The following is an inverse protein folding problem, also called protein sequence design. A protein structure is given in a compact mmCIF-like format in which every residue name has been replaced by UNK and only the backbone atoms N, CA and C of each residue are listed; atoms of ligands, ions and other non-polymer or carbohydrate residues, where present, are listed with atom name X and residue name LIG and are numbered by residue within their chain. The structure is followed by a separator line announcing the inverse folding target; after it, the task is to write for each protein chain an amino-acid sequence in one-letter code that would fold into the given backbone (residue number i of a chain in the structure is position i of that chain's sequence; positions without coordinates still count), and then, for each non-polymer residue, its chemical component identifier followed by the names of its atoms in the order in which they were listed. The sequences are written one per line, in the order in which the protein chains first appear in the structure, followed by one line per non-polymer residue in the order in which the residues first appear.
data_IF_511226626978
#
_entry.id   IF_511226626978
#
_cell.length_a   1.000
_cell.length_b   1.000
_cell.length_c   1.000
_cell.angle_alpha   90.00
_cell.angle_beta   90.00
_cell.angle_gamma   90.00
#
_symmetry.space_group_name_H-M   'P 1'
#
loop_
_entity.id
_entity.type
_entity.pdbx_description
1 polymer ?
#
# COMPACT_ATOMS: atom_id res chain seq x y z
N UNK A 1 -1.38 26.55 13.72
CA UNK A 1 -0.17 26.16 13.59
C UNK A 1 -0.51 24.57 13.12
N UNK A 2 -1.94 23.74 13.45
CA UNK A 2 -2.18 22.59 14.11
C UNK A 2 -2.56 22.27 11.86
N UNK A 3 -3.04 23.18 11.27
CA UNK A 3 -3.31 22.54 10.04
C UNK A 3 -2.27 22.33 8.86
N UNK A 4 -1.55 23.01 9.58
CA UNK A 4 -0.14 23.17 8.47
C UNK A 4 0.53 21.53 8.65
N UNK A 5 0.36 21.11 9.54
CA UNK A 5 1.09 20.00 10.46
C UNK A 5 0.31 18.56 9.70
N UNK A 6 -0.91 18.87 10.03
CA UNK A 6 -2.04 17.73 9.40
C UNK A 6 -2.01 17.58 8.04
N UNK A 7 -2.22 18.90 7.01
CA UNK A 7 -1.76 18.91 5.36
C UNK A 7 -0.71 18.56 5.32
N UNK A 8 0.26 18.39 6.13
CA UNK A 8 1.56 18.09 5.64
C UNK A 8 1.72 16.28 5.72
N UNK A 9 0.81 15.68 7.00
CA UNK A 9 0.88 14.30 6.93
C UNK A 9 -0.05 13.38 5.91
N UNK A 10 -1.13 14.04 5.42
CA UNK A 10 -2.33 13.92 4.28
C UNK A 10 -1.28 13.63 3.54
N UNK A 11 -0.93 14.49 2.52
CA UNK A 11 0.03 14.55 1.77
C UNK A 11 1.54 13.56 1.55
N UNK A 12 1.60 13.42 2.64
CA UNK A 12 2.64 12.36 3.13
C UNK A 12 2.54 11.12 3.04
N UNK A 13 1.11 10.34 4.02
CA UNK A 13 0.48 9.41 3.65
C UNK A 13 0.02 9.45 1.71
N UNK A 14 -0.74 9.58 1.05
CA UNK A 14 -0.71 9.57 0.55
C UNK A 14 0.74 9.33 -0.66
N UNK A 15 1.35 10.20 -1.20
CA UNK A 15 2.84 9.97 -1.12
C UNK A 15 3.16 8.65 -1.04
N UNK A 16 3.70 8.20 0.64
CA UNK A 16 4.11 6.99 1.13
C UNK A 16 3.18 5.58 -0.01
N UNK A 17 1.80 6.09 0.07
CA UNK A 17 0.76 5.08 -0.49
C UNK A 17 0.83 4.97 -1.92
N UNK A 18 1.41 5.90 -2.72
CA UNK A 18 2.22 5.89 -4.19
C UNK A 18 3.45 4.98 -4.62
N UNK A 19 4.27 5.44 -3.26
CA UNK A 19 5.39 4.73 -2.91
C UNK A 19 5.58 3.25 -3.17
N UNK A 20 4.46 2.75 -2.41
CA UNK A 20 4.53 1.28 -1.89
C UNK A 20 3.92 0.50 -3.79
N UNK A 21 2.47 1.35 -4.13
CA UNK A 21 1.98 1.12 -5.54
C UNK A 21 3.12 0.57 -6.15
N UNK A 22 4.21 1.63 -6.85
CA UNK A 22 5.00 1.45 -7.79
C UNK A 22 5.68 0.36 -7.11
N UNK A 23 6.22 0.37 -6.13
CA UNK A 23 7.10 -1.24 -5.69
C UNK A 23 6.40 -2.10 -5.74
N UNK A 24 5.23 -2.29 -5.38
CA UNK A 24 4.19 -3.52 -5.91
C UNK A 24 4.47 -3.93 -7.41
N UNK A 25 4.31 -3.16 -8.34
CA UNK A 25 4.66 -3.12 -9.64
C UNK A 25 5.53 -3.63 -10.46
N UNK A 26 6.63 -2.86 -9.55
CA UNK A 26 8.60 -3.60 -9.28
C UNK A 26 8.45 -4.76 -8.90
N UNK A 27 8.22 -5.12 -8.29
CA UNK A 27 8.20 -6.32 -7.58
C UNK A 27 7.51 -7.66 -8.51
N UNK A 28 6.03 -7.37 -8.82
CA UNK A 28 5.64 -8.22 -9.45
C UNK A 28 6.40 -8.91 -11.00
N UNK A 29 7.10 -7.54 -11.34
CA UNK A 29 7.97 -7.95 -12.72
C UNK A 29 9.36 -8.06 -12.08
N UNK A 30 9.61 -8.24 -11.37
CA UNK A 30 10.48 -9.13 -10.76
C UNK A 30 10.13 -10.86 -10.40
N UNK A 31 9.22 -10.91 -10.15
CA UNK A 31 8.63 -12.33 -9.64
C UNK A 31 8.70 -12.77 -11.51
N UNK A 32 7.76 -12.23 -12.13
CA UNK A 32 7.50 -12.46 -13.48
C UNK A 32 9.05 -13.11 -14.18
N UNK A 33 9.81 -12.18 -13.61
CA UNK A 33 11.44 -12.26 -14.64
C UNK A 33 12.10 -13.74 -14.03
N UNK A 34 11.95 -13.91 -12.36
CA UNK A 34 12.30 -14.81 -12.04
C UNK A 34 11.64 -16.20 -12.36
N UNK A 35 10.30 -16.33 -12.93
CA UNK A 35 9.24 -17.64 -12.96
C UNK A 35 9.57 -17.74 -14.70
N UNK A 36 10.23 -16.79 -15.71
CA UNK A 36 10.23 -16.75 -16.94
C UNK A 36 12.20 -17.28 -17.35
N UNK A 37 12.98 -17.12 -15.96
CA UNK A 37 14.60 -17.94 -15.88
C UNK A 37 14.03 -19.33 -15.75
N UNK A 38 13.35 -19.44 -14.70
CA UNK A 38 13.16 -20.58 -14.65
C UNK A 38 12.37 -21.94 -15.40
N UNK A 39 11.25 -21.40 -16.59
CA UNK A 39 10.99 -21.78 -17.10
C UNK A 39 12.12 -22.28 -18.50
N UNK A 40 12.85 -21.19 -18.94
CA UNK A 40 13.78 -21.44 -19.65
C UNK A 40 14.80 -22.73 -19.17
N UNK A 41 15.28 -22.31 -17.93
CA UNK A 41 16.26 -23.40 -17.24
C UNK A 41 15.78 -24.92 -17.46
N UNK A 42 14.53 -24.77 -17.47
CA UNK A 42 13.50 -26.43 -17.15
C UNK A 42 13.68 -26.96 -18.63
N UNK A 43 14.32 -25.77 -19.91
CA UNK A 43 14.04 -26.48 -21.32
C UNK A 43 15.24 -27.57 -21.56
N UNK A 44 16.68 -27.12 -20.67
CA UNK A 44 17.33 -27.68 -21.10
C UNK A 44 18.00 -28.82 -19.60
N UNK A 45 17.32 -28.22 -18.61
CA UNK A 45 17.99 -29.32 -17.26
C UNK A 45 16.61 -29.82 -16.78
N UNK A 46 16.86 -30.86 -16.96
CA UNK A 46 15.80 -32.93 -16.96
C UNK A 46 16.19 -33.56 -15.99
N UNK A 47 15.24 -34.13 -15.49
CA UNK A 47 15.09 -34.92 -14.35
C UNK A 47 14.84 -34.80 -12.96
N UNK A 48 14.63 -35.50 -11.92
CA UNK A 48 14.41 -34.84 -11.18
C UNK A 48 14.22 -34.56 -9.90
N UNK A 49 15.47 -33.37 -10.02
CA UNK A 49 16.17 -32.75 -9.19
C UNK A 49 15.74 -31.48 -10.09
N UNK A 50 15.86 -31.15 -11.61
CA UNK A 50 15.51 -30.20 -12.18
C UNK A 50 13.34 -30.26 -11.89
N UNK A 51 12.74 -30.95 -11.76
CA UNK A 51 11.18 -30.71 -11.65
C UNK A 51 11.15 -30.39 -10.12
N UNK A 52 12.07 -30.91 -9.05
CA UNK A 52 12.25 -30.40 -7.79
C UNK A 52 12.39 -28.76 -7.64
N UNK A 53 12.75 -28.65 -8.03
CA UNK A 53 13.87 -26.84 -8.41
C UNK A 53 12.22 -26.50 -9.42
N UNK A 54 12.30 -26.75 -10.25
CA UNK A 54 10.75 -25.75 -10.53
C UNK A 54 9.50 -25.77 -9.90
N UNK A 55 9.51 -26.64 -9.53
CA UNK A 55 8.70 -26.86 -8.41
C UNK A 55 8.13 -25.65 -6.83
N UNK A 56 9.61 -25.68 -6.59
CA UNK A 56 10.16 -24.97 -5.74
C UNK A 56 10.32 -23.32 -5.93
N UNK A 57 10.80 -22.97 -7.56
CA UNK A 57 10.10 -21.68 -7.75
C UNK A 57 8.51 -21.55 -7.81
N UNK A 58 8.16 -22.44 -8.45
CA UNK A 58 6.46 -21.93 -8.60
C UNK A 58 5.95 -21.61 -7.38
N UNK A 59 6.24 -22.41 -6.53
CA UNK A 59 5.51 -22.43 -5.13
C UNK A 59 5.75 -20.49 -4.44
N UNK A 60 7.32 -20.50 -4.28
CA UNK A 60 7.74 -19.66 -3.93
C UNK A 60 7.39 -17.86 -4.64
N UNK A 61 7.11 -18.17 -6.40
CA UNK A 61 6.55 -17.25 -6.68
C UNK A 61 5.04 -17.28 -6.35
N UNK A 62 4.44 -17.74 -6.17
CA UNK A 62 2.93 -18.10 -5.43
C UNK A 62 2.95 -17.38 -3.84
N UNK A 63 3.93 -17.83 -3.20
CA UNK A 63 4.16 -16.87 -1.91
C UNK A 63 4.65 -15.36 -2.04
N UNK A 64 5.14 -15.32 -2.75
CA UNK A 64 5.58 -13.81 -3.17
C UNK A 64 4.91 -13.01 -4.36
N UNK A 65 3.79 -13.65 -4.80
CA UNK A 65 2.84 -12.72 -5.49
C UNK A 65 1.86 -12.80 -4.14
N UNK A 66 1.57 -13.88 -3.38
CA UNK A 66 0.71 -12.98 -1.88
C UNK A 66 1.13 -12.17 -1.61
N UNK A 67 2.73 -11.73 -1.09
CA UNK A 67 2.99 -10.48 -0.32
C UNK A 67 2.63 -9.32 -1.27
N UNK A 68 2.78 -9.52 -2.31
CA UNK A 68 2.47 -8.34 -3.04
C UNK A 68 1.43 -7.65 -3.02
N UNK A 69 0.07 -8.83 -2.69
CA UNK A 69 -1.39 -8.51 -2.80
C UNK A 69 -1.64 -7.70 -1.31
N UNK A 70 -0.65 -7.88 -0.29
CA UNK A 70 -0.32 -6.96 1.17
C UNK A 70 -0.07 -5.99 0.81
N UNK A 71 0.97 -5.88 0.16
CA UNK A 71 0.99 -4.17 -0.27
C UNK A 71 -0.10 -2.98 -0.97
N UNK A 72 -0.99 -3.73 -1.53
CA UNK A 72 -1.71 -2.88 -2.23
C UNK A 72 -3.24 -3.21 -0.56
N UNK A 73 -2.91 -3.68 -0.36
CA UNK A 73 -4.48 -3.69 1.47
C UNK A 73 -3.37 -2.30 2.31
N UNK A 74 -2.19 -2.70 2.20
CA UNK A 74 -1.15 -1.46 3.11
C UNK A 74 -1.61 -0.01 2.46
N UNK A 75 -1.45 0.10 0.79
CA UNK A 75 -1.04 1.19 0.60
C UNK A 75 -2.82 1.59 0.71
N UNK A 76 -3.65 1.12 0.54
CA UNK A 76 -5.41 1.36 0.56
C UNK A 76 -5.41 1.88 2.01
N UNK A 77 -5.00 1.20 3.40
CA UNK A 77 -5.01 1.29 4.77
C UNK A 77 -4.10 3.00 4.90
N UNK A 78 -3.68 3.10 4.04
CA UNK A 78 -3.20 4.27 4.14
C UNK A 78 -3.58 5.51 4.14
N UNK A 79 -4.21 5.56 2.74
CA UNK A 79 -5.43 6.25 2.28
C UNK A 79 -6.71 6.54 2.75
N UNK A 80 -7.15 5.09 3.86
CA UNK A 80 -8.25 5.26 4.49
C UNK A 80 -8.04 5.98 5.96
N UNK A 81 -6.92 6.06 6.65
CA UNK A 81 -6.37 6.37 7.37
C UNK A 81 -6.12 7.94 7.01
N UNK A 82 -5.68 8.38 6.40
CA UNK A 82 -5.50 9.55 5.77
C UNK A 82 -7.03 10.63 5.36
N UNK A 83 -8.13 9.50 4.85
CA UNK A 83 -9.54 10.05 4.89
C UNK A 83 -10.22 9.97 5.92
N UNK A 84 -9.86 9.12 7.07
CA UNK A 84 -10.49 9.62 8.41
C UNK A 84 -9.76 10.68 9.25
N UNK A 85 -9.02 10.91 9.34
CA UNK A 85 -8.08 12.00 9.78
C UNK A 85 -8.78 13.15 9.67
N UNK A 86 -8.75 13.07 8.21
CA UNK A 86 -9.07 14.51 7.33
C UNK A 86 -10.59 14.55 7.74
N UNK A 87 -11.84 13.73 7.94
CA UNK A 87 -13.04 14.04 8.27
C UNK A 87 -12.92 14.36 9.88
N UNK A 88 -12.39 13.16 10.38
CA UNK A 88 -12.56 14.20 11.98
C UNK A 88 -12.63 15.26 12.15
N UNK A 89 -11.62 15.83 11.60
CA UNK A 89 -10.94 17.33 12.12
C UNK A 89 -12.00 18.13 11.46
N UNK A 90 -12.33 17.73 10.07
CA UNK A 90 -13.51 18.96 9.74
C UNK A 90 -14.77 19.08 10.61
N UNK A 91 -15.09 17.59 10.89
CA UNK A 91 -16.38 17.73 12.26
C UNK A 91 -15.36 18.84 13.53
N UNK A 92 -14.89 18.47 14.08
CA UNK A 92 -14.48 19.43 15.19
C UNK A 92 -14.39 20.75 15.15
N UNK A 93 -13.90 20.89 13.72
CA UNK A 93 -13.82 22.10 13.05
C UNK A 93 -15.14 23.14 13.21
N UNK A 94 -16.15 22.37 12.78
CA UNK A 94 -17.26 22.42 12.05
C UNK A 94 -17.93 22.62 13.72
N UNK A 95 -17.95 21.51 14.69
CA UNK A 95 -18.44 22.05 15.97
C UNK A 95 -17.78 23.14 17.17
N UNK A 96 -16.29 23.34 16.66
CA UNK A 96 -15.95 24.52 17.49
C UNK A 96 -16.70 25.85 17.18
N UNK A 97 -16.97 26.03 15.60
CA UNK A 97 -17.19 27.19 14.99
C UNK A 97 -18.15 27.60 15.42
N UNK A 98 -19.48 26.14 15.69
CA UNK A 98 -21.06 26.16 15.91
C UNK A 98 -20.74 26.53 17.50
N UNK A 99 -19.83 26.48 18.14
CA UNK A 99 -20.00 26.17 19.70
C UNK A 99 -19.58 27.80 19.92
N UNK A 100 -18.94 28.07 19.37
CA UNK A 100 -18.07 29.56 19.03
C UNK A 100 -18.99 30.73 18.72
N UNK A 101 -20.19 31.07 17.70
CA UNK A 101 -21.30 31.12 17.49
C UNK A 101 -22.18 31.07 18.25
N UNK A 102 -22.83 30.32 19.14
CA UNK A 102 -23.69 30.27 20.07
C UNK A 102 -22.98 31.32 21.80
N UNK A 103 -22.36 30.87 21.93
CA UNK A 103 -21.47 31.76 22.78
C UNK A 103 -21.44 33.51 22.16
N UNK A 104 -21.37 33.83 21.27
CA UNK A 104 -21.08 34.95 20.65
C UNK A 104 -22.45 35.87 20.69
N UNK A 105 -23.69 34.84 20.13
CA UNK A 105 -25.42 35.21 20.42
C UNK A 105 -25.62 35.49 21.42
N UNK A 106 -24.94 34.73 22.61
CA UNK A 106 -25.34 34.82 24.38
C UNK A 106 -24.96 35.85 24.96
N UNK A 107 -24.56 36.85 24.13
CA UNK A 107 -23.79 38.17 25.17
C UNK A 107 -24.75 39.28 24.34
#
# INVERSE_FOLDING_TARGET
MSDITTQQRIGAQREAAQKVLAKKAEFHQHIAKVRQSNHDLARGYQGQAASALTNLVENWAEDADRLVREFEAFAQRLVDTDTHTAASQDEQASTFQRSARQIRTSI
#
